data_IF_950475650780
#
_entry.id   IF_950475650780
#
_cell.length_a   1.000
_cell.length_b   1.000
_cell.length_c   1.000
_cell.angle_alpha   90.00
_cell.angle_beta   90.00
_cell.angle_gamma   90.00
#
_symmetry.space_group_name_H-M   'P 1'
#
loop_
_entity.id
_entity.type
_entity.pdbx_description
1 polymer ?
#
# COMPACT_ATOMS: atom_id res chain seq x y z
N UNK A 1 -12.94 56.59 42.30
CA UNK A 1 -11.76 57.49 41.76
C UNK A 1 -10.55 57.76 42.18
N UNK A 2 -9.12 57.62 41.42
CA UNK A 2 -8.17 57.52 41.72
C UNK A 2 -7.87 59.03 42.04
N UNK A 3 -7.06 59.08 42.57
CA UNK A 3 -6.77 60.59 43.31
C UNK A 3 -5.00 60.75 43.14
N UNK A 4 -5.13 62.48 42.93
CA UNK A 4 -3.57 62.64 43.40
C UNK A 4 -3.86 63.80 44.29
N UNK A 5 -2.53 64.06 44.81
CA UNK A 5 -2.07 65.45 45.94
C UNK A 5 -1.26 65.96 44.99
N UNK A 6 -0.54 65.63 44.09
CA UNK A 6 0.22 66.87 43.37
C UNK A 6 -0.17 67.59 43.10
N UNK A 7 0.38 69.10 43.08
CA UNK A 7 -0.11 70.14 42.78
C UNK A 7 0.96 71.43 42.11
N UNK A 8 0.68 72.11 41.20
CA UNK A 8 1.13 73.03 40.56
C UNK A 8 1.78 74.14 41.59
N UNK A 9 2.61 74.71 41.84
CA UNK A 9 3.13 75.76 42.73
C UNK A 9 3.35 76.57 41.86
N UNK A 10 2.46 77.47 42.86
CA UNK A 10 2.24 78.87 42.33
C UNK A 10 1.54 79.45 40.99
N UNK A 11 0.21 78.76 41.53
CA UNK A 11 -1.12 78.76 40.55
C UNK A 11 -1.17 80.16 40.62
N UNK A 12 -1.83 81.17 41.28
CA UNK A 12 -2.37 82.33 41.36
C UNK A 12 -1.69 83.08 41.01
N UNK A 13 -0.18 82.86 41.04
CA UNK A 13 0.86 84.05 40.87
C UNK A 13 0.59 84.76 39.69
N UNK A 14 0.94 86.29 39.85
CA UNK A 14 0.69 87.43 38.75
C UNK A 14 1.86 86.65 37.98
N UNK A 15 2.06 87.28 36.39
CA UNK A 15 2.73 86.76 35.18
C UNK A 15 3.88 87.82 36.11
N UNK A 16 4.41 88.66 36.19
CA UNK A 16 5.05 89.60 36.30
C UNK A 16 6.57 89.23 37.73
N UNK A 17 5.53 88.44 38.70
CA UNK A 17 6.36 87.49 39.62
C UNK A 17 6.94 86.43 39.05
N UNK A 18 7.18 85.67 37.96
CA UNK A 18 7.45 84.94 37.52
C UNK A 18 8.49 85.24 36.62
N UNK A 19 9.38 84.86 36.12
CA UNK A 19 10.37 85.27 35.24
C UNK A 19 10.45 84.91 33.98
N UNK A 20 10.41 85.50 32.52
CA UNK A 20 10.27 85.00 31.48
C UNK A 20 11.31 84.23 31.08
N UNK A 21 10.82 83.31 30.25
CA UNK A 21 11.67 82.14 29.44
C UNK A 21 12.71 82.58 29.27
N UNK A 22 12.61 83.81 28.00
CA UNK A 22 14.18 84.98 27.85
C UNK A 22 15.14 85.34 28.81
N UNK A 23 14.61 85.68 29.68
CA UNK A 23 15.63 85.78 31.21
C UNK A 23 15.85 84.73 31.95
N UNK A 24 14.77 83.31 32.33
CA UNK A 24 15.21 82.74 32.67
C UNK A 24 16.74 81.67 32.11
N UNK A 25 16.12 81.77 30.40
CA UNK A 25 17.28 80.78 29.61
C UNK A 25 19.07 81.16 29.83
N UNK A 26 19.11 82.86 30.54
CA UNK A 26 20.58 83.22 30.52
C UNK A 26 20.47 83.57 31.99
N UNK A 27 19.54 82.93 33.18
CA UNK A 27 20.02 83.23 34.48
C UNK A 27 20.97 82.80 35.11
N UNK A 28 21.75 83.20 35.21
CA UNK A 28 23.39 82.81 35.74
C UNK A 28 23.25 81.30 37.30
N UNK A 29 21.88 81.64 38.35
CA UNK A 29 21.47 80.46 39.07
C UNK A 29 21.14 79.85 38.58
N UNK A 30 20.32 79.81 37.42
CA UNK A 30 19.66 78.20 36.49
C UNK A 30 20.69 77.86 36.12
N UNK A 31 21.89 78.24 35.64
CA UNK A 31 23.01 77.53 34.81
C UNK A 31 23.95 77.23 35.96
N UNK A 32 23.99 78.01 37.11
CA UNK A 32 25.58 77.55 37.66
C UNK A 32 25.13 77.19 39.46
N UNK A 33 23.71 77.14 39.41
CA UNK A 33 23.25 76.81 41.06
C UNK A 33 22.95 78.08 41.53
N UNK A 34 22.73 77.97 42.74
CA UNK A 34 22.46 78.99 43.68
C UNK A 34 23.92 79.48 44.63
N UNK A 35 24.05 81.11 44.51
CA UNK A 35 24.79 81.59 45.12
C UNK A 35 24.59 81.58 46.73
N UNK A 36 25.48 82.20 47.60
CA UNK A 36 25.12 83.15 49.04
C UNK A 36 24.43 84.33 48.67
N UNK A 37 23.18 84.94 48.92
CA UNK A 37 22.98 86.09 48.88
C UNK A 37 21.25 86.12 48.99
N UNK A 38 20.51 87.11 48.67
CA UNK A 38 18.88 87.28 48.60
C UNK A 38 18.41 86.87 47.36
N UNK A 39 17.74 85.65 47.87
CA UNK A 39 17.08 84.74 46.83
C UNK A 39 16.39 85.91 45.56
N UNK A 40 16.16 85.55 44.71
CA UNK A 40 15.49 86.23 43.26
C UNK A 40 14.28 85.50 43.21
N UNK A 41 13.36 85.95 43.52
CA UNK A 41 11.63 85.76 43.57
C UNK A 41 11.27 84.59 42.73
N UNK A 42 11.31 85.82 41.41
CA UNK A 42 10.82 85.85 40.20
C UNK A 42 11.19 83.98 39.35
N UNK A 43 13.05 83.99 39.92
CA UNK A 43 13.72 83.10 39.43
C UNK A 43 13.27 81.51 39.93
N UNK A 44 13.17 82.27 41.31
CA UNK A 44 12.38 80.76 42.04
C UNK A 44 10.77 80.18 41.83
N UNK A 45 10.38 81.57 41.72
CA UNK A 45 8.81 80.71 41.29
C UNK A 45 8.82 80.21 39.99
N UNK A 46 9.67 80.23 38.99
CA UNK A 46 9.90 79.90 37.89
C UNK A 46 10.15 78.47 37.76
N UNK A 47 11.71 77.64 38.70
CA UNK A 47 12.31 76.28 38.73
C UNK A 47 10.91 75.99 39.18
N UNK A 48 10.69 76.47 40.94
CA UNK A 48 9.57 75.62 40.99
C UNK A 48 8.20 75.50 40.73
N UNK A 49 7.58 76.51 39.96
CA UNK A 49 6.46 76.08 38.98
C UNK A 49 6.72 74.97 37.68
N UNK A 50 7.61 75.33 37.16
CA UNK A 50 8.46 73.91 35.97
C UNK A 50 8.10 72.86 36.44
N UNK A 51 9.41 72.54 37.49
CA UNK A 51 9.03 70.87 38.52
C UNK A 51 7.73 70.41 38.55
N UNK A 52 7.04 71.73 39.36
CA UNK A 52 5.73 71.20 39.79
C UNK A 52 4.83 70.75 39.03
N UNK A 53 4.85 71.88 37.94
CA UNK A 53 3.96 71.25 36.78
C UNK A 53 4.25 69.96 35.71
N UNK A 54 5.18 69.60 36.29
CA UNK A 54 6.04 68.43 35.43
C UNK A 54 5.54 66.83 36.42
N UNK A 55 5.65 67.49 37.50
CA UNK A 55 5.14 66.14 38.58
C UNK A 55 3.16 66.06 38.72
N UNK A 56 2.76 67.14 38.54
CA UNK A 56 1.39 67.30 38.19
C UNK A 56 0.82 66.89 37.38
N UNK A 57 1.02 66.98 35.99
CA UNK A 57 0.99 66.16 34.63
C UNK A 57 1.28 64.58 34.94
N UNK A 58 2.81 64.29 35.36
CA UNK A 58 2.72 62.89 35.21
C UNK A 58 1.99 61.92 36.44
N UNK A 59 1.58 62.98 37.42
CA UNK A 59 0.00 62.30 38.73
C UNK A 59 -0.94 62.34 37.87
N UNK A 60 -1.31 63.64 36.52
CA UNK A 60 -2.56 63.13 36.01
C UNK A 60 -2.62 62.14 34.99
N UNK A 61 -1.38 61.60 34.54
CA UNK A 61 -1.61 60.53 33.69
C UNK A 61 -1.68 59.13 34.57
N UNK A 62 -1.14 59.05 35.67
CA UNK A 62 -1.50 57.97 36.85
C UNK A 62 -2.89 57.46 36.77
N UNK A 63 -3.30 58.89 37.37
CA UNK A 63 -4.97 59.39 37.49
C UNK A 63 -6.30 58.92 36.54
N UNK A 64 -5.38 59.34 35.00
CA UNK A 64 -6.56 59.23 34.17
C UNK A 64 -6.73 57.23 33.44
N UNK A 65 -5.11 56.53 33.67
CA UNK A 65 -5.04 55.00 34.18
C UNK A 65 -5.77 54.88 35.31
N UNK A 66 -6.69 55.30 36.04
CA UNK A 66 -7.28 55.03 36.81
C UNK A 66 -6.65 53.77 38.41
N UNK A 67 -5.23 54.81 38.90
CA UNK A 67 -4.03 55.27 39.36
C UNK A 67 -4.29 56.13 40.61
N UNK A 68 -4.26 55.54 41.68
CA UNK A 68 -3.72 56.68 42.58
C UNK A 68 -2.06 56.95 42.54
N UNK A 69 -1.79 58.87 42.72
CA UNK A 69 -0.45 59.33 42.34
C UNK A 69 -0.73 60.21 43.76
N UNK A 70 0.07 59.45 45.01
CA UNK A 70 -0.08 60.35 46.16
C UNK A 70 1.37 60.00 46.72
N UNK A 71 1.91 61.73 46.78
CA UNK A 71 3.16 62.21 47.74
C UNK A 71 3.83 61.08 49.17
N UNK A 72 2.61 60.80 49.61
CA UNK A 72 2.93 59.53 50.83
C UNK A 72 2.93 58.69 50.66
N UNK A 73 2.82 57.75 49.71
CA UNK A 73 3.40 56.42 49.10
C UNK A 73 4.11 56.32 47.73
N UNK A 74 5.70 56.07 47.79
CA UNK A 74 6.49 56.35 46.91
C UNK A 74 6.31 55.33 46.44
N UNK A 75 6.18 53.77 47.13
CA UNK A 75 6.25 52.98 45.98
C UNK A 75 5.22 52.66 45.68
N UNK A 76 3.81 52.82 46.09
CA UNK A 76 3.01 52.84 44.96
C UNK A 76 2.53 53.70 43.73
N UNK A 77 3.18 54.79 44.02
CA UNK A 77 3.49 56.04 43.21
C UNK A 77 4.41 55.18 41.86
N UNK A 78 5.73 54.37 42.42
CA UNK A 78 6.35 54.12 41.26
C UNK A 78 6.22 53.03 40.46
N UNK A 79 4.96 52.38 41.31
CA UNK A 79 4.54 51.03 40.83
C UNK A 79 3.15 51.34 39.83
N UNK A 80 2.29 52.20 40.14
CA UNK A 80 1.50 53.54 39.30
C UNK A 80 1.85 54.16 38.39
N UNK A 81 3.13 54.49 38.24
CA UNK A 81 3.85 54.80 37.09
C UNK A 81 4.12 53.92 35.98
N UNK A 82 4.76 53.01 36.42
CA UNK A 82 4.94 51.64 35.73
C UNK A 82 4.05 51.30 34.87
N UNK A 83 2.48 50.77 35.48
CA UNK A 83 1.53 50.20 35.01
C UNK A 83 0.76 51.42 34.15
N UNK A 84 1.01 52.55 34.27
CA UNK A 84 0.52 53.93 33.17
C UNK A 84 1.22 53.61 32.05
N UNK A 85 2.37 53.48 31.49
CA UNK A 85 3.13 53.78 30.37
C UNK A 85 3.45 51.97 30.05
N UNK A 86 2.49 51.06 30.31
CA UNK A 86 1.94 50.05 29.54
C UNK A 86 0.93 50.00 29.68
N UNK A 87 0.32 50.07 28.34
CA UNK A 87 -1.22 49.63 28.17
C UNK A 87 -1.69 48.63 28.24
N UNK A 88 -2.89 47.74 27.81
CA UNK A 88 -3.71 46.71 27.94
C UNK A 88 -3.15 46.25 26.48
N UNK A 89 -3.49 44.71 26.93
CA UNK A 89 -3.22 44.04 25.42
C UNK A 89 -5.05 43.17 25.38
N UNK A 90 -6.14 43.21 24.93
CA UNK A 90 -7.00 42.49 24.78
C UNK A 90 -7.50 42.61 26.25
N UNK A 91 -7.71 43.68 27.32
CA UNK A 91 -8.11 43.77 28.67
C UNK A 91 -7.22 43.58 29.44
N UNK A 92 -6.05 42.98 29.43
CA UNK A 92 -5.12 42.52 30.42
C UNK A 92 -4.64 43.92 30.62
N UNK A 93 -4.43 43.97 32.14
CA UNK A 93 -3.71 45.29 32.12
C UNK A 93 -2.68 44.74 33.42
N UNK A 94 -0.82 45.58 33.28
CA UNK A 94 0.17 45.49 33.23
C UNK A 94 0.13 45.27 34.80
N UNK A 95 0.75 43.99 35.54
CA UNK A 95 0.96 43.60 37.07
C UNK A 95 2.05 44.68 38.00
N UNK A 96 2.49 44.90 38.87
CA UNK A 96 3.36 45.61 39.73
C UNK A 96 4.03 46.10 39.39
N UNK A 97 4.84 45.25 38.43
CA UNK A 97 6.22 45.22 37.48
C UNK A 97 6.17 45.71 36.38
N UNK A 98 4.92 45.82 35.60
CA UNK A 98 4.65 46.69 34.13
C UNK A 98 4.97 45.49 33.19
N UNK A 99 4.46 44.63 33.62
CA UNK A 99 4.56 42.81 33.09
C UNK A 99 2.70 43.04 32.55
N UNK A 100 2.54 42.76 31.27
CA UNK A 100 1.28 42.37 30.82
C UNK A 100 1.53 40.89 30.70
N UNK A 101 0.65 39.45 31.59
CA UNK A 101 0.66 38.39 31.30
C UNK A 101 0.29 37.96 29.81
N UNK A 102 1.02 37.52 28.49
CA UNK A 102 0.45 37.19 27.22
C UNK A 102 0.23 35.71 28.07
N UNK A 103 0.32 34.27 28.56
CA UNK A 103 0.87 33.36 28.58
C UNK A 103 -0.56 32.28 28.15
N UNK A 104 -1.60 33.35 28.36
CA UNK A 104 -3.00 32.33 27.87
C UNK A 104 -3.28 32.45 26.39
N UNK A 105 -2.65 33.58 25.75
CA UNK A 105 -2.70 33.96 24.38
C UNK A 105 -1.87 33.19 23.52
N UNK A 106 -0.41 32.89 24.16
CA UNK A 106 0.74 31.96 24.11
C UNK A 106 -0.04 30.53 23.91
N UNK A 107 -0.78 30.49 24.82
CA UNK A 107 -1.01 28.86 25.10
C UNK A 107 -1.87 28.70 23.99
N UNK A 108 -3.01 29.61 23.98
CA UNK A 108 -4.41 29.52 22.42
C UNK A 108 -3.35 29.29 21.53
N UNK A 109 -2.20 30.23 21.35
CA UNK A 109 -1.97 29.99 19.63
C UNK A 109 -1.05 28.29 19.38
N UNK A 110 -0.14 27.85 20.69
CA UNK A 110 0.38 26.79 20.48
C UNK A 110 -0.84 25.65 20.71
N UNK A 111 -1.77 25.43 20.86
CA UNK A 111 -3.03 24.77 21.12
C UNK A 111 -3.43 24.70 19.31
N UNK A 112 -3.43 25.64 18.69
CA UNK A 112 -4.08 25.62 17.27
C UNK A 112 -2.81 25.32 16.17
N UNK A 113 -1.59 25.22 16.93
CA UNK A 113 -0.34 24.70 15.60
C UNK A 113 -0.58 22.87 15.51
N UNK A 114 -0.81 21.98 16.44
CA UNK A 114 -1.08 20.75 16.37
C UNK A 114 -2.02 20.33 15.27
N UNK A 115 -1.75 19.47 14.91
CA UNK A 115 -3.03 18.69 14.51
C UNK A 115 -4.10 18.21 15.64
N UNK A 116 -5.50 18.06 15.63
CA UNK A 116 -6.10 17.26 16.51
C UNK A 116 -6.21 16.13 17.18
N UNK A 117 -5.98 15.72 18.07
CA UNK A 117 -6.64 14.30 18.49
C UNK A 117 -7.40 13.81 17.43
N UNK A 118 -6.71 12.67 17.17
CA UNK A 118 -7.11 11.80 15.90
C UNK A 118 -7.23 12.16 13.76
N UNK A 119 -6.85 13.66 14.22
CA UNK A 119 -5.87 13.74 13.15
C UNK A 119 -4.99 12.79 12.21
N UNK A 120 -4.73 12.51 11.41
CA UNK A 120 -3.86 12.27 10.46
C UNK A 120 -2.61 12.75 10.21
N UNK A 121 -1.41 12.96 9.91
CA UNK A 121 -0.33 13.45 8.64
C UNK A 121 0.35 12.32 8.11
N UNK A 122 -0.03 12.69 6.31
CA UNK A 122 0.48 12.03 6.04
C UNK A 122 2.40 12.24 4.85
N UNK A 123 3.34 11.91 5.34
CA UNK A 123 4.80 12.21 5.51
C UNK A 123 5.44 11.34 4.14
N UNK A 124 6.79 11.75 4.09
CA UNK A 124 7.82 10.78 4.07
C UNK A 124 8.93 10.70 4.80
N UNK A 125 9.02 11.79 5.77
CA UNK A 125 9.85 11.76 7.16
C UNK A 125 9.51 10.83 7.91
N UNK A 126 10.09 9.78 8.55
CA UNK A 126 10.14 8.09 9.16
C UNK A 126 9.83 9.34 10.75
N UNK A 127 10.42 10.47 11.20
CA UNK A 127 10.39 10.51 12.25
C UNK A 127 9.13 10.83 12.91
N UNK A 128 8.77 10.81 13.95
CA UNK A 128 7.79 10.49 14.80
C UNK A 128 7.16 11.97 14.96
N UNK A 129 5.87 12.79 14.75
CA UNK A 129 5.75 14.19 14.28
C UNK A 129 5.58 14.82 15.84
N UNK A 130 5.62 14.23 17.16
CA UNK A 130 6.34 14.29 18.16
C UNK A 130 7.45 15.44 18.33
N UNK A 131 8.39 15.37 17.84
CA UNK A 131 9.66 15.83 17.41
C UNK A 131 9.10 17.56 16.77
N UNK A 132 8.31 17.52 15.98
CA UNK A 132 7.51 18.56 15.51
C UNK A 132 6.55 19.37 16.12
N UNK A 133 5.59 18.70 16.82
CA UNK A 133 4.71 18.73 17.53
C UNK A 133 5.06 19.02 18.90
N UNK A 134 5.93 19.27 19.96
CA UNK A 134 6.17 19.23 21.02
C UNK A 134 4.89 18.64 22.03
N UNK A 135 4.79 17.75 23.24
CA UNK A 135 3.76 17.25 24.26
C UNK A 135 2.68 16.66 23.46
N UNK A 136 3.00 16.39 22.03
CA UNK A 136 1.77 15.14 21.41
C UNK A 136 2.18 13.66 21.43
N UNK A 137 1.41 12.39 21.41
CA UNK A 137 1.90 11.22 20.89
C UNK A 137 1.11 11.07 19.74
N UNK A 138 1.47 9.93 19.04
CA UNK A 138 1.29 9.63 17.93
C UNK A 138 1.55 8.08 17.68
N UNK A 139 0.19 7.67 16.40
CA UNK A 139 0.79 6.43 16.38
C UNK A 139 1.15 6.23 15.00
N UNK A 140 1.86 5.21 14.06
CA UNK A 140 2.16 4.96 12.69
C UNK A 140 1.05 3.74 12.75
N UNK A 141 0.89 4.45 11.38
CA UNK A 141 -0.68 2.68 10.50
C UNK A 141 0.38 1.80 10.31
N UNK A 142 0.00 0.81 10.49
CA UNK A 142 0.36 -0.43 10.15
C UNK A 142 0.84 -0.81 8.55
N UNK A 143 1.86 -0.62 8.11
CA UNK A 143 2.77 -0.49 6.29
C UNK A 143 1.28 -1.65 5.51
N UNK A 144 1.33 -0.80 4.01
CA UNK A 144 0.61 -1.20 3.04
C UNK A 144 -1.46 -0.96 3.75
N UNK A 145 -1.66 -0.09 4.62
CA UNK A 145 -3.19 0.13 5.10
C UNK A 145 -3.16 0.89 3.81
N UNK A 146 -4.14 0.81 3.01
CA UNK A 146 -4.92 1.68 2.24
C UNK A 146 -5.98 3.25 2.98
N UNK A 147 -5.84 4.03 3.12
CA UNK A 147 -6.94 5.24 3.92
C UNK A 147 -8.25 5.19 2.96
N UNK A 148 -9.29 4.90 3.73
CA UNK A 148 -10.90 4.65 3.30
C UNK A 148 -11.80 6.08 3.75
N UNK A 149 -12.36 6.20 2.90
CA UNK A 149 -13.63 7.40 3.87
C UNK A 149 -14.42 6.72 4.35
N UNK A 150 -14.34 7.30 5.81
CA UNK A 150 -15.76 6.79 6.52
C UNK A 150 -17.13 7.05 6.32
N UNK A 151 -18.32 6.21 6.81
CA UNK A 151 -19.78 6.52 6.32
C UNK A 151 -20.13 5.15 7.20
N UNK A 152 -20.98 5.25 6.68
CA UNK A 152 -22.51 4.24 7.12
C UNK A 152 -22.46 2.99 7.05
N UNK A 153 -21.85 2.37 6.22
CA UNK A 153 -21.07 0.85 6.21
C UNK A 153 -19.28 0.62 6.37
N UNK A 154 -18.87 1.69 6.23
CA UNK A 154 -17.18 1.46 6.86
C UNK A 154 -17.21 2.66 7.97
N UNK A 155 -17.16 2.30 9.32
CA UNK A 155 -16.91 3.52 10.62
C UNK A 155 -15.46 4.22 10.79
N UNK A 156 -15.82 5.03 11.07
CA UNK A 156 -14.35 5.33 11.33
C UNK A 156 -14.01 4.55 12.57
N UNK A 157 -12.15 4.36 12.17
CA UNK A 157 -11.41 3.36 13.11
C UNK A 157 -11.52 1.68 12.78
N UNK A 158 -12.57 1.76 11.88
CA UNK A 158 -12.53 0.24 11.42
C UNK A 158 -11.57 -0.19 10.13
N UNK A 159 -11.14 -1.41 10.79
CA UNK A 159 -10.26 -2.00 9.57
C UNK A 159 -10.99 -3.07 9.20
N UNK A 160 -10.51 -3.49 7.66
CA UNK A 160 -10.43 -4.41 6.93
C UNK A 160 -10.06 -4.28 5.75
N UNK A 161 -10.36 -5.26 4.48
CA UNK A 161 -9.62 -5.63 3.51
C UNK A 161 -8.63 -6.45 3.67
N UNK A 162 -7.70 -6.63 2.42
CA UNK A 162 -6.44 -7.59 2.34
C UNK A 162 -5.94 -7.35 0.82
N UNK A 163 -4.57 -7.56 0.93
CA UNK A 163 -3.12 -7.14 0.20
C UNK A 163 -3.39 -8.67 -0.93
N UNK A 164 -4.03 -9.33 -0.77
CA UNK A 164 -3.75 -10.74 -1.06
C UNK A 164 -4.86 -11.41 -1.38
N UNK A 165 -5.45 -12.36 -2.61
CA UNK A 165 -6.33 -13.01 -2.55
C UNK A 165 -5.72 -14.22 -2.76
N UNK A 166 -6.15 -15.45 -2.51
CA UNK A 166 -6.71 -16.61 -3.07
C UNK A 166 -8.05 -17.07 -3.90
N UNK A 167 -8.14 -17.38 -5.37
CA UNK A 167 -9.33 -17.73 -5.82
C UNK A 167 -9.87 -19.04 -5.15
N UNK A 168 -11.29 -19.09 -4.77
CA UNK A 168 -12.25 -19.76 -4.59
C UNK A 168 -12.98 -21.01 -5.32
N UNK A 169 -13.25 -21.78 -5.76
CA UNK A 169 -13.86 -22.45 -6.54
C UNK A 169 -15.32 -21.66 -6.87
N UNK A 170 -16.12 -21.41 -6.34
CA UNK A 170 -16.89 -20.58 -6.48
C UNK A 170 -17.09 -19.35 -7.00
N UNK A 171 -15.74 -18.61 -7.68
CA UNK A 171 -15.14 -17.64 -7.92
C UNK A 171 -14.32 -17.40 -9.48
N UNK A 172 -14.42 -18.95 -9.88
CA UNK A 172 -13.89 -19.39 -11.19
C UNK A 172 -15.24 -19.65 -12.05
N UNK A 173 -15.04 -18.63 -13.09
CA UNK A 173 -16.02 -18.61 -14.54
C UNK A 173 -16.63 -20.50 -14.53
N UNK A 174 -18.00 -20.17 -15.08
CA UNK A 174 -18.00 -22.14 -15.18
C UNK A 174 -17.45 -22.12 -16.45
N UNK A 175 -17.14 -23.33 -16.97
CA UNK A 175 -15.93 -23.64 -18.31
C UNK A 175 -16.20 -24.94 -18.13
N UNK A 176 -16.12 -25.58 -19.20
CA UNK A 176 -16.14 -27.27 -19.90
C UNK A 176 -14.81 -27.89 -20.01
N UNK A 177 -14.38 -28.87 -19.81
CA UNK A 177 -12.94 -29.40 -20.50
C UNK A 177 -13.44 -30.60 -21.18
N UNK A 178 -12.83 -30.08 -22.45
CA UNK A 178 -13.15 -30.85 -23.52
C UNK A 178 -12.01 -32.29 -23.67
N UNK A 179 -12.40 -33.04 -24.13
CA UNK A 179 -11.42 -34.59 -24.48
C UNK A 179 -11.67 -34.98 -25.98
N UNK A 180 -11.46 -35.93 -26.41
CA UNK A 180 -11.61 -36.98 -27.56
C UNK A 180 -11.25 -37.92 -26.81
N UNK A 181 -11.55 -39.51 -26.74
CA UNK A 181 -10.84 -40.22 -26.38
C UNK A 181 -11.32 -41.37 -27.56
N UNK A 182 -10.87 -41.83 -28.39
CA UNK A 182 -11.09 -42.81 -29.26
C UNK A 182 -10.96 -44.19 -28.83
N UNK A 183 -11.91 -44.92 -29.10
CA UNK A 183 -12.48 -46.39 -29.13
C UNK A 183 -11.35 -47.60 -29.59
N UNK A 184 -10.19 -48.01 -28.67
CA UNK A 184 -9.17 -48.95 -28.89
C UNK A 184 -10.14 -50.49 -28.94
N UNK A 185 -10.46 -50.67 -30.01
CA UNK A 185 -11.65 -52.13 -30.00
C UNK A 185 -10.27 -53.05 -30.24
N UNK A 186 -10.56 -53.97 -29.82
CA UNK A 186 -9.97 -55.61 -30.35
C UNK A 186 -9.26 -55.78 -31.53
N UNK A 187 -8.08 -55.50 -31.80
CA UNK A 187 -7.71 -55.69 -33.27
C UNK A 187 -7.59 -57.28 -33.59
N UNK A 188 -7.51 -57.83 -34.73
CA UNK A 188 -6.50 -59.26 -35.56
C UNK A 188 -6.01 -59.09 -35.95
N UNK A 189 -4.68 -59.58 -36.32
CA UNK A 189 -4.03 -59.81 -37.54
C UNK A 189 -4.52 -61.00 -38.11
N UNK A 190 -4.96 -60.85 -39.88
CA UNK A 190 -4.96 -62.13 -40.24
C UNK A 190 -3.64 -62.23 -41.27
N UNK A 191 -4.44 -63.48 -42.20
CA UNK A 191 -2.52 -63.50 -42.99
C UNK A 191 -2.96 -63.21 -44.02
N UNK A 192 -3.41 -62.20 -44.33
CA UNK A 192 -3.53 -61.02 -45.36
C UNK A 192 -3.81 -61.94 -46.48
N UNK A 193 -3.04 -61.24 -47.79
CA UNK A 193 -2.83 -61.57 -48.98
C UNK A 193 -1.76 -62.48 -49.01
N UNK A 194 -1.04 -63.32 -48.04
CA UNK A 194 0.30 -64.20 -47.67
C UNK A 194 0.10 -65.31 -47.93
N UNK A 195 0.15 -65.92 -49.40
CA UNK A 195 -0.38 -66.95 -49.64
C UNK A 195 1.23 -68.18 -49.31
N UNK A 196 1.43 -69.28 -48.48
CA UNK A 196 2.71 -70.18 -48.61
C UNK A 196 1.89 -71.20 -49.58
N UNK A 197 3.09 -71.61 -50.69
CA UNK A 197 2.47 -72.78 -51.82
C UNK A 197 3.67 -73.53 -51.77
N UNK A 198 3.66 -74.78 -51.97
CA UNK A 198 5.04 -75.14 -52.22
C UNK A 198 4.59 -76.82 -53.06
N UNK A 199 5.53 -77.47 -53.29
CA UNK A 199 5.52 -78.59 -53.94
C UNK A 199 6.21 -79.86 -53.88
N UNK A 200 5.53 -81.25 -53.37
CA UNK A 200 6.95 -82.03 -53.01
C UNK A 200 5.99 -83.16 -54.51
N UNK A 201 7.40 -83.74 -55.00
CA UNK A 201 6.75 -85.01 -55.91
C UNK A 201 6.70 -85.98 -54.58
N UNK A 202 5.32 -86.95 -55.15
CA UNK A 202 4.80 -88.17 -54.12
C UNK A 202 5.09 -89.41 -55.27
N UNK A 203 6.01 -90.27 -54.64
CA UNK A 203 5.76 -91.39 -55.05
C UNK A 203 4.50 -92.22 -55.34
N UNK A 204 3.20 -91.72 -55.75
CA UNK A 204 2.25 -92.16 -56.16
C UNK A 204 1.67 -91.98 -57.37
N UNK A 205 0.85 -93.24 -57.86
CA UNK A 205 0.07 -93.18 -58.56
C UNK A 205 -1.33 -92.69 -58.79
N UNK A 206 -1.88 -91.99 -59.66
CA UNK A 206 -3.27 -91.03 -59.88
C UNK A 206 -4.67 -91.56 -59.50
N UNK A 207 -5.09 -90.73 -58.40
CA UNK A 207 -6.17 -91.50 -57.78
C UNK A 207 -6.55 -92.30 -57.13
N UNK A 208 -5.66 -93.37 -56.64
CA UNK A 208 -5.35 -94.50 -55.12
C UNK A 208 -5.69 -93.44 -53.92
N UNK A 209 -4.40 -92.63 -54.14
CA UNK A 209 -4.33 -92.05 -52.71
C UNK A 209 -4.57 -90.61 -52.33
N UNK A 210 -5.62 -89.93 -53.32
CA UNK A 210 -6.35 -88.94 -53.30
C UNK A 210 -7.11 -88.90 -51.70
N UNK A 211 -8.04 -89.76 -51.17
CA UNK A 211 -8.50 -89.93 -50.04
C UNK A 211 -7.50 -89.61 -48.78
N UNK A 212 -6.13 -89.61 -49.27
CA UNK A 212 -4.94 -89.74 -47.74
C UNK A 212 -4.89 -88.13 -48.09
N UNK A 213 -4.47 -87.47 -49.19
CA UNK A 213 -4.22 -86.24 -49.19
C UNK A 213 -5.19 -85.40 -48.83
N UNK A 214 -5.54 -84.92 -47.51
CA UNK A 214 -6.51 -83.90 -47.13
C UNK A 214 -5.77 -82.46 -45.98
N UNK A 215 -6.70 -81.79 -46.18
CA UNK A 215 -6.12 -80.49 -45.17
C UNK A 215 -5.60 -79.58 -46.66
N UNK A 216 -4.58 -78.68 -45.92
CA UNK A 216 -3.94 -77.94 -46.96
C UNK A 216 -3.31 -78.58 -48.49
N UNK A 217 -3.19 -79.81 -48.20
CA UNK A 217 -2.34 -80.32 -49.38
C UNK A 217 -3.37 -81.14 -50.28
N UNK A 218 -3.07 -81.02 -51.97
CA UNK A 218 -4.14 -81.97 -52.83
C UNK A 218 -2.72 -82.37 -53.45
N UNK A 219 -3.45 -83.18 -53.97
CA UNK A 219 -2.64 -84.10 -55.31
C UNK A 219 -3.37 -83.68 -56.66
N UNK A 220 -2.18 -82.95 -57.59
CA UNK A 220 -2.16 -83.10 -58.97
C UNK A 220 -2.69 -83.74 -59.57
N UNK A 221 -3.90 -83.92 -60.05
CA UNK A 221 -4.64 -84.99 -60.97
C UNK A 221 -5.67 -85.66 -60.15
N UNK A 222 -6.51 -85.18 -58.94
CA UNK A 222 -7.51 -85.98 -58.81
C UNK A 222 -8.82 -85.26 -59.61
N UNK A 223 -9.28 -86.65 -59.72
CA UNK A 223 -10.51 -86.99 -60.54
C UNK A 223 -9.88 -87.45 -62.04
N UNK A 224 -9.52 -87.91 -62.11
CA UNK A 224 -8.98 -88.81 -63.36
C UNK A 224 -8.51 -88.23 -64.67
N UNK A 225 -7.65 -87.35 -64.61
CA UNK A 225 -6.83 -86.41 -65.80
C UNK A 225 -5.29 -86.91 -65.61
N UNK A 226 -5.01 -87.00 -66.81
CA UNK A 226 -4.11 -87.95 -67.58
C UNK A 226 -2.40 -86.96 -67.67
N UNK A 227 -2.36 -86.41 -65.95
CA UNK A 227 -0.67 -85.87 -65.74
C UNK A 227 0.03 -86.12 -65.33
N UNK A 228 0.82 -87.58 -65.76
CA UNK A 228 2.16 -88.10 -64.93
C UNK A 228 3.58 -87.16 -65.43
N UNK A 229 4.06 -86.57 -64.71
CA UNK A 229 5.16 -86.13 -65.06
C UNK A 229 6.08 -86.70 -65.04
N UNK A 230 7.31 -86.90 -65.87
CA UNK A 230 8.52 -87.13 -66.15
C UNK A 230 10.00 -86.49 -65.15
N UNK A 231 10.38 -86.99 -64.27
CA UNK A 231 11.06 -86.29 -63.52
C UNK A 231 12.43 -87.31 -63.19
N UNK A 232 13.53 -86.35 -64.12
CA UNK A 232 14.63 -87.06 -64.18
C UNK A 232 15.66 -87.40 -62.87
N UNK A 233 15.77 -88.85 -62.65
CA UNK A 233 16.45 -88.68 -61.67
C UNK A 233 15.88 -89.42 -60.31
N UNK A 234 14.60 -89.62 -60.15
CA UNK A 234 13.93 -89.85 -59.33
C UNK A 234 14.22 -91.67 -59.09
N UNK A 235 14.68 -92.16 -58.61
CA UNK A 235 15.48 -93.58 -58.61
C UNK A 235 14.29 -94.58 -57.63
N UNK A 236 12.61 -95.10 -58.13
CA UNK A 236 11.99 -95.57 -57.37
C UNK A 236 12.56 -96.99 -58.06
N UNK A 237 13.39 -98.21 -57.41
CA UNK A 237 13.97 -99.00 -58.33
C UNK A 237 12.40 -100.19 -57.69
N UNK A 238 11.39 -100.45 -58.65
CA UNK A 238 10.29 -101.19 -58.92
C UNK A 238 9.81 -101.53 -59.75
N UNK A 239 10.36 -102.65 -60.84
CA UNK A 239 9.83 -103.46 -61.56
C UNK A 239 8.83 -103.37 -62.73
N UNK A 240 9.72 -102.18 -63.62
CA UNK A 240 9.22 -102.27 -65.36
C UNK A 240 8.41 -101.55 -65.48
N UNK A 241 7.12 -101.35 -64.29
CA UNK A 241 6.31 -100.71 -64.91
C UNK A 241 5.89 -99.69 -63.98
N UNK A 242 5.01 -98.50 -64.19
CA UNK A 242 4.39 -97.50 -63.55
C UNK A 242 5.77 -96.00 -63.57
N UNK A 243 5.57 -95.15 -64.36
CA UNK A 243 6.18 -94.15 -64.33
C UNK A 243 5.46 -92.82 -63.82
N UNK A 244 4.60 -93.13 -62.99
CA UNK A 244 3.81 -92.08 -62.37
C UNK A 244 4.17 -91.19 -61.18
N UNK A 245 4.60 -90.04 -61.10
CA UNK A 245 5.47 -89.20 -60.11
C UNK A 245 3.65 -88.21 -60.22
N UNK A 246 3.14 -88.18 -59.40
CA UNK A 246 2.05 -86.95 -58.50
C UNK A 246 2.87 -86.17 -58.03
N UNK A 247 2.29 -84.87 -58.03
CA UNK A 247 2.74 -84.09 -57.34
C UNK A 247 1.43 -83.57 -56.05
N UNK A 248 2.13 -83.74 -54.46
CA UNK A 248 1.46 -83.09 -53.47
C UNK A 248 1.67 -81.43 -53.85
N UNK A 249 0.93 -81.04 -53.78
CA UNK A 249 0.98 -79.39 -53.42
C UNK A 249 0.29 -78.80 -52.48
N UNK A 250 0.79 -78.23 -51.49
CA UNK A 250 1.18 -77.35 -50.57
C UNK A 250 0.32 -75.94 -50.89
N UNK A 251 -1.09 -75.74 -50.43
CA UNK A 251 -1.58 -74.56 -50.19
C UNK A 251 -2.34 -74.04 -49.15
N UNK A 252 -1.09 -73.07 -48.23
CA UNK A 252 -2.03 -72.86 -46.87
C UNK A 252 -3.19 -71.99 -46.61
N UNK A 253 -3.79 -71.83 -48.10
CA UNK A 253 -4.99 -71.00 -47.91
C UNK A 253 -6.25 -71.88 -48.15
N UNK A 254 -6.01 -73.20 -48.15
CA UNK A 254 -7.26 -74.28 -48.34
C UNK A 254 -8.02 -74.57 -46.99
N UNK A 255 -6.73 -74.69 -46.34
CA UNK A 255 -7.34 -75.25 -44.59
C UNK A 255 -7.16 -73.82 -43.84
N UNK A 256 -6.24 -73.13 -43.44
CA UNK A 256 -5.89 -72.53 -42.51
C UNK A 256 -6.88 -70.94 -42.91
N UNK A 257 -8.09 -71.09 -42.10
CA UNK A 257 -8.99 -70.01 -41.85
C UNK A 257 -8.31 -69.79 -40.32
N UNK A 258 -8.15 -68.09 -39.97
CA UNK A 258 -8.10 -67.68 -38.58
C UNK A 258 -7.57 -66.80 -38.70
N UNK A 259 -7.09 -66.14 -37.13
CA UNK A 259 -6.26 -65.11 -37.25
C UNK A 259 -5.00 -65.51 -36.59
N UNK A 260 -3.50 -64.89 -37.10
CA UNK A 260 -2.37 -65.11 -36.53
C UNK A 260 -2.19 -64.70 -35.40
N UNK A 261 -2.47 -63.43 -34.67
CA UNK A 261 -2.64 -62.75 -33.16
C UNK A 261 -3.88 -62.07 -33.41
N UNK A 262 -4.33 -62.27 -31.81
CA UNK A 262 -5.40 -61.41 -31.62
C UNK A 262 -5.04 -60.52 -30.33
N UNK A 263 -5.27 -59.30 -30.23
CA UNK A 263 -5.13 -58.42 -29.26
C UNK A 263 -6.90 -58.13 -28.75
N UNK A 264 -6.79 -58.69 -27.27
CA UNK A 264 -8.13 -58.43 -26.60
C UNK A 264 -8.31 -56.50 -26.79
N UNK A 265 -9.81 -56.03 -26.55
CA UNK A 265 -9.76 -54.92 -26.33
C UNK A 265 -9.33 -54.41 -24.96
N UNK A 266 -8.96 -53.37 -24.96
CA UNK A 266 -8.25 -52.59 -24.25
C UNK A 266 -8.84 -51.40 -23.84
N UNK A 267 -8.53 -50.43 -22.39
CA UNK A 267 -8.60 -49.32 -22.34
C UNK A 267 -7.99 -48.41 -22.36
N UNK A 268 -7.87 -46.99 -22.55
CA UNK A 268 -7.33 -46.01 -22.65
C UNK A 268 -7.67 -45.21 -21.28
N UNK A 269 -6.39 -45.11 -20.41
CA UNK A 269 -6.44 -43.55 -19.55
C UNK A 269 -6.34 -42.30 -19.72
N UNK A 270 -7.69 -41.50 -19.12
CA UNK A 270 -7.93 -40.36 -19.79
C UNK A 270 -7.59 -39.81 -18.20
N UNK A 271 -6.42 -38.94 -18.06
CA UNK A 271 -6.07 -38.04 -17.02
C UNK A 271 -6.46 -36.49 -17.44
N UNK A 272 -7.71 -35.98 -16.06
CA UNK A 272 -7.57 -34.21 -16.45
C UNK A 272 -7.00 -33.51 -15.50
N UNK A 273 -5.99 -33.46 -15.42
CA UNK A 273 -5.83 -32.46 -14.78
C UNK A 273 -5.68 -30.70 -14.13
N UNK A 274 -5.34 -30.49 -12.94
CA UNK A 274 -5.59 -29.16 -12.84
C UNK A 274 -4.85 -28.44 -13.63
N UNK A 275 -4.62 -27.44 -14.57
CA UNK A 275 -3.55 -26.03 -14.51
C UNK A 275 -3.47 -25.04 -13.38
N UNK A 276 -4.39 -25.15 -12.52
CA UNK A 276 -4.00 -24.00 -11.36
C UNK A 276 -3.07 -24.43 -10.46
N UNK A 277 -2.49 -23.63 -10.02
CA UNK A 277 -1.74 -23.86 -8.67
C UNK A 277 -2.14 -23.20 -7.34
N UNK A 278 -3.66 -22.37 -7.13
CA UNK A 278 -4.30 -22.01 -6.29
C UNK A 278 -3.14 -20.40 -5.37
N UNK A 279 -2.43 -20.33 -6.49
CA UNK A 279 -1.81 -19.51 -5.72
C UNK A 279 -1.91 -18.09 -5.43
N UNK A 280 -1.64 -17.39 -4.47
CA UNK A 280 -2.52 -15.99 -4.11
C UNK A 280 -1.83 -14.79 -5.12
N UNK A 281 -2.85 -14.30 -5.67
CA UNK A 281 -2.35 -12.63 -5.87
C UNK A 281 -2.21 -11.32 -5.62
N UNK A 282 -0.98 -10.79 -5.32
CA UNK A 282 -1.33 -9.09 -4.85
C UNK A 282 -2.61 -8.71 -5.83
N UNK A 283 -3.56 -8.10 -5.17
CA UNK A 283 -4.90 -7.02 -5.02
C UNK A 283 -4.09 -5.11 -5.18
N UNK A 284 -2.98 -5.30 -4.85
CA UNK A 284 -2.55 -3.80 -3.96
C UNK A 284 -2.49 -3.11 -5.72
N UNK A 285 -2.95 -2.03 -5.82
CA UNK A 285 -2.68 -1.11 -6.85
C UNK A 285 -1.30 -0.35 -7.07
N UNK A 286 -0.51 -0.15 -7.59
CA UNK A 286 0.67 0.64 -8.08
C UNK A 286 0.74 1.89 -6.83
N UNK A 287 1.30 2.09 -6.07
CA UNK A 287 1.72 2.97 -4.67
C UNK A 287 2.88 3.33 -4.62
N UNK A 288 3.21 4.85 -4.16
CA UNK A 288 4.03 5.48 -4.11
C UNK A 288 3.55 5.65 -1.93
N UNK A 289 4.64 4.77 -1.56
CA UNK A 289 4.07 4.55 0.18
C UNK A 289 5.20 5.62 0.66
N UNK A 290 4.07 6.27 2.16
CA UNK A 290 4.05 7.33 2.62
C UNK A 290 3.80 6.75 4.12
N UNK A 291 4.72 7.37 5.41
CA UNK A 291 4.51 7.46 6.48
C UNK A 291 2.89 8.09 7.19
N UNK A 292 1.93 7.68 7.52
CA UNK A 292 0.89 8.01 7.90
C UNK A 292 0.72 7.84 9.30
N UNK A 293 1.23 9.05 10.34
CA UNK A 293 0.38 8.85 11.83
C UNK A 293 -0.54 9.22 12.31
N UNK A 294 -1.24 9.10 12.39
CA UNK A 294 -2.77 9.47 13.64
C UNK A 294 -1.94 10.15 14.91
N UNK A 295 -2.70 11.42 15.22
CA UNK A 295 -2.44 11.47 16.78
C UNK A 295 -3.66 10.73 17.69
N UNK A 296 -3.17 10.31 18.81
CA UNK A 296 -3.34 9.94 20.14
C UNK A 296 -3.65 10.38 21.34
N UNK A 297 -2.83 11.42 21.42
CA UNK A 297 -2.80 12.69 22.71
C UNK A 297 -2.41 13.95 22.24
#
# INVERSE_FOLDING_TARGET
MAKSNFRVFAEGVAENNIESDNEYETDTQRVSGVVPGIAVPKMHNKLYKQSTVMAAALAQVIVQAGLDALDSDYSGLVSNLRKTFAGSVNGLKPDDKGNIDISSLLQGIRDMIPPRVGDAIVTLNSENPSKRYPGTTWELLPEKTFIMSAGNTAKVGENGGSNSHSQSVEEIAAHVHGYSMGTAGGHNHTRGNMNITGTLPLPTHTGRWDRFVTGAFWAEGGNGGSVSRRVQGCDFPESGQWWDVTYGTFDASKTWTGYTSYVSPHVHTLQIQSAGSGKAWDTRPQYKAFYIWVRTA
#
